data_IF_934019320070
#
_entry.id   IF_934019320070
#
_cell.length_a   1.000
_cell.length_b   1.000
_cell.length_c   1.000
_cell.angle_alpha   90.00
_cell.angle_beta   90.00
_cell.angle_gamma   90.00
#
_symmetry.space_group_name_H-M   'P 1'
#
loop_
_entity.id
_entity.type
_entity.pdbx_description
1 polymer ?
#
# COMPACT_ATOMS: atom_id res chain seq x y z
N UNK A 1 9.79 11.81 10.72
CA UNK A 1 10.20 10.96 9.38
C UNK A 1 8.45 11.20 8.83
N UNK A 2 7.39 10.80 9.83
CA UNK A 2 6.29 10.64 9.86
C UNK A 2 5.43 11.84 9.55
N UNK A 3 5.76 12.63 10.16
CA UNK A 3 4.76 14.29 10.62
C UNK A 3 5.31 14.97 8.94
N UNK A 4 6.74 14.64 8.20
CA UNK A 4 7.19 15.37 7.05
C UNK A 4 5.93 14.08 6.01
N UNK A 5 6.28 13.09 6.37
CA UNK A 5 4.95 12.30 5.01
C UNK A 5 3.50 12.88 5.03
N UNK A 6 3.19 12.84 6.59
CA UNK A 6 1.48 13.64 6.56
C UNK A 6 1.34 14.61 6.06
N UNK A 7 2.44 15.61 5.89
CA UNK A 7 2.43 17.53 5.21
C UNK A 7 2.69 17.24 3.82
N UNK A 8 3.03 16.57 3.51
CA UNK A 8 3.65 15.98 1.84
C UNK A 8 2.75 15.46 1.56
N UNK A 9 1.51 14.52 1.94
CA UNK A 9 0.51 14.40 1.87
C UNK A 9 -1.07 15.43 2.13
N UNK A 10 -0.34 15.73 2.61
CA UNK A 10 -1.78 17.09 2.59
C UNK A 10 -1.58 18.59 1.75
N UNK A 11 -0.75 18.86 1.03
CA UNK A 11 -0.03 19.58 0.39
C UNK A 11 -0.33 18.50 -1.06
N UNK A 12 -0.34 17.40 -1.46
CA UNK A 12 -0.49 16.73 -2.92
C UNK A 12 -2.35 16.52 -2.76
N UNK A 13 -2.82 16.40 -1.01
CA UNK A 13 -4.21 16.54 -1.55
C UNK A 13 -5.19 17.99 -1.98
N UNK A 14 -4.56 18.98 -1.31
CA UNK A 14 -4.96 20.16 -1.38
C UNK A 14 -4.32 20.66 -3.26
N UNK A 15 -2.88 20.34 -3.51
CA UNK A 15 -2.83 20.99 -5.05
C UNK A 15 -2.98 20.44 -5.90
N UNK A 16 -3.47 19.09 -5.92
CA UNK A 16 -2.93 17.76 -7.21
C UNK A 16 -4.17 17.09 -6.95
N UNK A 17 -5.28 17.70 -6.19
CA UNK A 17 -6.87 16.97 -5.71
C UNK A 17 -6.35 15.25 -5.60
N UNK A 18 -5.76 14.62 -4.89
CA UNK A 18 -5.52 13.55 -4.93
C UNK A 18 -5.87 13.64 -3.64
N UNK A 19 -6.93 12.60 -3.22
CA UNK A 19 -7.73 11.82 -2.01
C UNK A 19 -6.43 11.55 -0.97
N UNK A 20 -6.38 12.19 -0.04
CA UNK A 20 -5.21 11.43 1.34
C UNK A 20 -5.33 9.95 1.32
N UNK A 21 -6.59 9.33 1.48
CA UNK A 21 -7.04 8.14 1.51
C UNK A 21 -6.86 7.03 0.36
N UNK A 22 -6.62 7.66 -0.83
CA UNK A 22 -6.05 7.23 -2.31
C UNK A 22 -4.38 7.10 -1.96
N UNK A 23 -4.14 8.30 -1.52
CA UNK A 23 -2.49 8.40 -1.40
C UNK A 23 -2.35 7.21 -0.38
N UNK A 24 -2.60 6.97 1.30
CA UNK A 24 -1.84 5.81 1.80
C UNK A 24 -2.43 4.33 1.49
N UNK A 25 -3.82 4.20 0.81
CA UNK A 25 -4.02 3.10 -0.03
C UNK A 25 -2.82 2.82 -0.65
N UNK A 26 -2.05 3.41 -1.69
CA UNK A 26 -1.17 3.16 -2.53
C UNK A 26 0.50 2.57 -1.56
N UNK A 27 0.30 3.72 -0.75
CA UNK A 27 1.78 3.52 0.24
C UNK A 27 1.65 2.00 1.04
N UNK A 28 0.37 1.49 1.01
CA UNK A 28 -0.05 0.60 1.79
C UNK A 28 0.54 -0.79 1.14
N UNK A 29 -0.14 -0.67 -0.02
CA UNK A 29 -0.08 -1.70 -1.32
C UNK A 29 1.55 -1.72 -1.37
N UNK A 30 2.19 -0.68 -1.72
CA UNK A 30 3.55 -0.92 -2.37
C UNK A 30 4.52 -1.29 -0.96
N UNK A 31 3.72 -0.99 0.23
CA UNK A 31 4.60 -1.85 1.07
C UNK A 31 4.86 -3.19 1.48
N UNK A 32 3.77 -3.83 0.91
CA UNK A 32 3.46 -4.96 0.67
C UNK A 32 4.22 -5.69 0.22
N UNK A 33 4.27 -5.06 -1.29
CA UNK A 33 5.21 -5.53 -2.29
C UNK A 33 6.03 -5.40 -1.97
N UNK A 34 6.67 -4.81 -1.27
CA UNK A 34 8.59 -4.62 -1.34
C UNK A 34 8.54 -5.58 0.31
N UNK A 35 7.98 -5.42 1.11
CA UNK A 35 8.32 -6.71 1.80
C UNK A 35 8.26 -8.31 1.40
N UNK A 36 6.83 -8.28 0.77
CA UNK A 36 7.19 -10.06 -0.08
C UNK A 36 8.44 -9.73 -0.81
N UNK A 37 9.14 -8.55 -1.26
CA UNK A 37 10.05 -9.33 -2.43
C UNK A 37 11.55 -9.24 -1.58
N UNK A 38 11.46 -8.07 -0.28
CA UNK A 38 12.51 -8.25 0.26
C UNK A 38 13.16 -9.66 1.01
N UNK A 39 11.74 -10.02 1.67
CA UNK A 39 11.96 -10.95 3.03
C UNK A 39 11.27 -12.56 2.56
N UNK A 40 11.00 -12.51 1.03
CA UNK A 40 10.37 -13.83 0.55
C UNK A 40 9.65 -14.01 1.53
N UNK A 41 8.50 -13.69 2.04
CA UNK A 41 7.30 -13.68 2.84
C UNK A 41 6.33 -14.47 1.92
N UNK A 42 5.52 -15.36 2.73
CA UNK A 42 3.92 -15.58 2.10
C UNK A 42 3.17 -14.84 1.74
N UNK A 43 1.67 -14.33 1.14
CA UNK A 43 1.05 -13.79 1.12
C UNK A 43 0.42 -13.15 2.41
N UNK A 44 0.76 -13.79 3.29
CA UNK A 44 -0.35 -13.77 4.54
C UNK A 44 0.11 -11.98 5.42
N UNK A 45 0.69 -11.34 4.44
CA UNK A 45 1.00 -9.92 5.54
C UNK A 45 0.23 -8.99 4.99
N UNK A 46 0.12 -8.05 5.78
CA UNK A 46 -0.63 -6.63 5.42
C UNK A 46 0.22 -5.85 6.00
N UNK A 47 -0.07 -4.39 5.45
CA UNK A 47 0.65 -2.94 6.32
C UNK A 47 -0.65 -2.14 6.49
N UNK A 48 -0.84 -1.85 7.81
CA UNK A 48 -1.26 -0.36 7.95
C UNK A 48 -0.64 0.49 8.27
N UNK A 49 -1.05 2.06 7.77
CA UNK A 49 -0.57 2.72 8.12
C UNK A 49 -1.85 3.75 9.24
N UNK A 50 -1.02 4.57 10.35
CA UNK A 50 -1.73 5.92 10.86
C UNK A 50 -2.14 6.58 10.18
N UNK A 51 -3.50 7.47 9.87
CA UNK A 51 -3.44 8.35 9.31
C UNK A 51 -3.45 9.49 9.72
N UNK A 52 -2.92 9.48 11.13
CA UNK A 52 -2.83 10.74 11.99
C UNK A 52 -1.04 11.09 12.11
N UNK A 53 -0.59 10.06 12.22
CA UNK A 53 0.86 9.94 12.74
C UNK A 53 2.07 9.55 11.49
N UNK A 54 1.55 8.82 10.47
CA UNK A 54 2.26 8.25 9.14
C UNK A 54 3.07 7.48 9.85
N UNK A 55 2.82 6.55 10.73
CA UNK A 55 3.77 5.16 11.31
C UNK A 55 3.03 4.08 10.65
N UNK A 56 3.34 3.01 10.25
CA UNK A 56 3.37 1.64 9.53
C UNK A 56 3.38 0.54 10.42
N UNK A 57 2.51 0.04 10.35
CA UNK A 57 2.54 -1.59 11.06
C UNK A 57 2.30 -2.69 10.09
N UNK A 58 3.06 -3.78 10.10
CA UNK A 58 3.23 -4.99 9.40
C UNK A 58 2.63 -6.32 10.32
N UNK A 59 1.59 -6.94 9.63
CA UNK A 59 0.95 -7.79 10.46
C UNK A 59 1.24 -8.57 9.30
N UNK A 60 1.11 -10.23 9.96
CA UNK A 60 1.32 -11.44 9.35
C UNK A 60 0.05 -11.84 9.93
N UNK A 61 -0.72 -12.83 8.71
CA UNK A 61 -2.27 -13.11 9.29
C UNK A 61 -1.94 -14.52 9.70
N UNK A 62 -2.11 -15.08 10.73
CA UNK A 62 -1.70 -16.75 10.84
C UNK A 62 -3.30 -17.55 11.07
N UNK A 63 -3.50 -18.62 10.73
CA UNK A 63 -4.51 -19.30 11.22
C UNK A 63 -4.15 -20.06 12.30
N UNK A 64 -5.31 -20.26 13.38
CA UNK A 64 -4.85 -21.13 14.29
C UNK A 64 -5.50 -22.47 14.28
N UNK A 65 -4.45 -23.43 14.61
CA UNK A 65 -4.64 -24.93 14.11
C UNK A 65 -4.26 -25.73 15.32
N UNK A 66 -4.48 -26.77 15.38
CA UNK A 66 -4.31 -27.91 16.42
C UNK A 66 -2.77 -28.05 16.42
N UNK A 67 -2.04 -28.50 14.75
CA UNK A 67 -0.96 -28.71 14.71
C UNK A 67 -0.25 -28.02 13.72
N UNK A 68 0.80 -27.48 13.89
CA UNK A 68 1.27 -26.59 12.77
C UNK A 68 2.14 -27.05 11.62
N UNK A 69 1.33 -26.79 10.57
CA UNK A 69 2.55 -27.70 9.82
C UNK A 69 3.50 -26.46 8.36
N UNK A 70 2.66 -25.17 9.06
CA UNK A 70 3.27 -23.86 8.16
C UNK A 70 3.85 -22.59 9.19
N UNK A 71 4.56 -22.70 9.64
CA UNK A 71 4.77 -21.52 11.16
C UNK A 71 4.71 -20.10 10.81
N UNK A 72 4.55 -20.29 9.53
CA UNK A 72 4.61 -18.62 8.44
C UNK A 72 2.99 -18.26 8.36
N UNK A 73 2.47 -19.39 8.34
CA UNK A 73 0.82 -18.81 7.88
C UNK A 73 -0.45 -19.47 9.35
N UNK A 74 0.35 -20.36 10.16
CA UNK A 74 -0.29 -21.32 11.03
C UNK A 74 0.68 -20.86 12.52
N UNK A 75 -0.63 -20.57 13.49
CA UNK A 75 -0.15 -20.92 14.78
C UNK A 75 -0.98 -21.48 15.43
N UNK A 76 -0.39 -22.22 16.52
CA UNK A 76 -0.87 -23.49 17.58
C UNK A 76 -1.86 -22.53 18.32
N UNK A 77 -2.95 -23.32 18.75
CA UNK A 77 -4.07 -22.98 19.95
C UNK A 77 -3.79 -22.14 20.82
N UNK A 78 -2.53 -22.96 21.55
CA UNK A 78 -1.73 -22.77 22.51
C UNK A 78 -1.30 -21.25 22.48
N UNK A 79 -0.51 -21.57 21.27
CA UNK A 79 0.18 -20.18 21.20
C UNK A 79 -0.91 -18.80 20.73
N UNK A 80 -1.55 -18.58 20.58
CA UNK A 80 -3.05 -18.02 19.95
C UNK A 80 -3.47 -17.16 20.95
N UNK A 81 -3.47 -18.81 22.36
CA UNK A 81 -4.56 -18.18 23.31
C UNK A 81 -3.60 -17.68 24.28
N UNK A 82 -2.47 -17.40 24.36
CA UNK A 82 -1.42 -16.64 24.77
C UNK A 82 -1.14 -15.26 24.76
N UNK A 83 -1.77 -14.99 23.16
CA UNK A 83 -2.18 -13.56 22.77
C UNK A 83 -3.52 -13.01 23.66
N UNK A 84 -4.09 -14.25 23.05
CA UNK A 84 -5.81 -13.23 23.54
C UNK A 84 -6.48 -14.91 23.95
N UNK A 85 -6.99 -14.83 24.75
CA UNK A 85 -8.30 -16.16 25.07
C UNK A 85 -8.83 -16.79 24.42
N UNK A 86 -9.73 -15.99 24.02
CA UNK A 86 -10.77 -16.28 23.35
C UNK A 86 -10.03 -16.95 21.89
N UNK A 87 -9.28 -17.02 21.53
CA UNK A 87 -8.99 -17.41 19.94
C UNK A 87 -9.71 -18.71 19.94
N UNK A 88 -10.09 -19.52 18.79
CA UNK A 88 -10.57 -20.53 18.26
C UNK A 88 -10.04 -21.17 17.34
N UNK A 89 -9.72 -22.57 17.13
CA UNK A 89 -9.57 -23.13 15.61
C UNK A 89 -9.99 -22.55 14.22
N UNK A 90 -9.49 -22.00 13.94
CA UNK A 90 -10.11 -21.55 12.30
C UNK A 90 -10.16 -20.31 12.68
N UNK A 91 -9.76 -19.60 13.08
CA UNK A 91 -9.26 -18.36 13.48
C UNK A 91 -8.36 -17.56 13.24
N UNK A 92 -8.21 -15.77 12.42
CA UNK A 92 -7.15 -15.46 12.33
C UNK A 92 -6.26 -14.73 13.20
N UNK A 93 -5.21 -14.68 13.30
CA UNK A 93 -4.62 -13.97 14.35
C UNK A 93 -3.85 -13.04 13.47
N UNK A 94 -3.85 -11.58 14.02
CA UNK A 94 -2.78 -10.52 13.59
C UNK A 94 -1.52 -10.92 14.16
N UNK A 95 -0.30 -11.00 14.19
CA UNK A 95 0.88 -10.71 14.53
C UNK A 95 1.60 -9.49 13.64
N UNK A 96 2.32 -8.51 14.63
CA UNK A 96 2.81 -7.26 14.30
C UNK A 96 4.16 -7.97 13.93
N UNK A 97 4.69 -7.35 13.12
CA UNK A 97 6.20 -7.83 12.79
C UNK A 97 6.76 -6.66 12.59
N UNK A 98 8.12 -6.53 13.68
CA UNK A 98 8.90 -5.41 13.77
C UNK A 98 10.17 -6.00 13.24
N UNK A 99 10.71 -4.97 12.02
CA UNK A 99 11.77 -5.30 11.64
C UNK A 99 12.21 -3.66 10.81
N UNK A 100 13.42 -3.63 11.79
CA UNK A 100 14.59 -2.78 11.88
C UNK A 100 14.96 -2.30 10.61
N UNK A 101 15.22 -3.55 9.29
CA UNK A 101 15.92 -3.43 7.77
C UNK A 101 14.37 -3.20 7.09
N UNK A 102 13.67 -3.67 7.49
CA UNK A 102 12.11 -3.27 6.75
C UNK A 102 12.10 -1.60 6.73
N UNK A 103 12.54 -1.14 7.88
CA UNK A 103 11.88 0.37 8.22
C UNK A 103 12.83 1.28 7.25
N UNK A 104 14.02 0.63 6.64
CA UNK A 104 15.22 2.01 5.33
C UNK A 104 14.08 1.54 3.70
N UNK A 105 13.84 0.04 3.67
CA UNK A 105 13.28 -0.35 2.53
C UNK A 105 11.87 0.22 2.22
N UNK A 106 10.84 0.62 3.65
CA UNK A 106 9.61 0.75 3.89
C UNK A 106 9.73 2.76 3.33
N UNK A 107 10.61 3.34 4.04
CA UNK A 107 11.16 5.20 3.49
C UNK A 107 10.97 5.22 1.68
N UNK A 108 11.81 4.21 1.11
CA UNK A 108 11.65 4.29 -0.17
C UNK A 108 10.81 4.04 -1.04
N UNK A 109 9.71 3.05 -0.15
CA UNK A 109 8.64 2.45 -0.96
C UNK A 109 7.51 3.55 -0.90
N UNK A 110 7.64 3.67 -0.15
CA UNK A 110 6.96 4.85 0.27
C UNK A 110 6.33 6.28 -0.19
N UNK A 111 7.82 6.62 -0.81
CA UNK A 111 8.06 7.76 -1.70
C UNK A 111 7.23 7.31 -3.22
N UNK A 112 8.18 6.22 -3.64
CA UNK A 112 7.65 5.15 -4.68
C UNK A 112 5.91 5.10 -4.81
N UNK A 113 5.38 4.71 -3.98
CA UNK A 113 4.09 4.67 -3.70
C UNK A 113 3.70 6.25 -4.14
N UNK A 114 3.58 7.22 -3.23
CA UNK A 114 3.11 8.68 -3.77
C UNK A 114 3.45 8.90 -4.99
N UNK A 115 4.83 8.78 -5.60
CA UNK A 115 5.42 9.67 -6.83
C UNK A 115 4.49 8.68 -8.00
N UNK A 116 4.15 6.84 -7.74
CA UNK A 116 3.17 6.46 -8.80
C UNK A 116 2.08 6.89 -9.23
N UNK A 117 1.39 6.91 -7.62
CA UNK A 117 -0.03 7.50 -7.84
C UNK A 117 -0.61 8.62 -8.27
N UNK A 118 0.71 9.95 -8.23
CA UNK A 118 0.59 10.89 -8.86
C UNK A 118 0.98 10.99 -10.31
N UNK A 119 1.59 10.15 -10.72
CA UNK A 119 1.78 9.53 -12.41
C UNK A 119 0.24 9.03 -12.77
N UNK A 120 -0.18 8.30 -11.92
CA UNK A 120 -1.71 7.51 -12.10
C UNK A 120 -2.68 8.82 -12.48
N UNK A 121 -2.64 9.17 -11.68
CA UNK A 121 -3.94 10.51 -11.13
C UNK A 121 -3.47 11.81 -12.77
N UNK A 122 -2.04 11.75 -12.51
CA UNK A 122 -2.23 13.01 -13.58
C UNK A 122 -2.58 12.60 -15.16
N UNK A 123 -2.10 11.03 -15.61
CA UNK A 123 -2.65 10.25 -16.85
C UNK A 123 -3.85 10.08 -16.88
N UNK A 124 -4.75 9.95 -15.57
CA UNK A 124 -5.85 9.98 -15.90
C UNK A 124 -6.66 10.75 -16.05
N UNK A 125 -6.01 12.27 -15.55
CA UNK A 125 -6.85 13.87 -15.91
C UNK A 125 -6.34 14.42 -17.32
N UNK A 126 -5.21 14.26 -17.70
CA UNK A 126 -4.82 14.20 -18.93
C UNK A 126 -5.60 13.03 -19.75
N UNK A 127 -6.25 11.91 -19.99
CA UNK A 127 -6.64 11.21 -20.60
C UNK A 127 -8.37 11.75 -20.59
N UNK A 128 -9.01 12.32 -19.42
CA UNK A 128 -10.52 12.86 -19.85
C UNK A 128 -10.69 13.97 -20.11
N UNK A 129 -9.36 15.08 -20.08
CA UNK A 129 -9.12 16.51 -21.37
C UNK A 129 -9.13 15.65 -22.48
N UNK A 130 -8.68 14.86 -22.96
CA UNK A 130 -8.22 14.63 -24.39
C UNK A 130 -9.98 14.10 -24.63
N UNK A 131 -10.61 13.11 -24.01
CA UNK A 131 -11.97 12.70 -24.10
C UNK A 131 -12.57 13.66 -24.54
N UNK A 132 -12.77 14.90 -23.58
CA UNK A 132 -13.67 15.87 -23.89
C UNK A 132 -13.83 16.61 -24.81
N UNK A 133 -12.25 16.72 -25.72
CA UNK A 133 -11.93 17.49 -26.88
C UNK A 133 -11.77 16.55 -27.73
N UNK A 134 -12.32 15.35 -27.72
CA UNK A 134 -12.12 14.29 -29.21
C UNK A 134 -12.79 15.24 -30.20
N UNK A 135 -13.64 15.74 -30.09
CA UNK A 135 -14.88 16.34 -31.60
C UNK A 135 -13.98 17.63 -32.03
N UNK A 136 -12.78 18.28 -31.29
CA UNK A 136 -11.88 19.00 -32.03
C UNK A 136 -11.21 19.16 -32.74
N UNK A 137 -10.47 19.82 -33.20
CA UNK A 137 -9.99 19.97 -34.43
C UNK A 137 -8.53 19.41 -34.17
N UNK A 138 -7.99 19.79 -32.91
CA UNK A 138 -7.06 19.46 -32.45
C UNK A 138 -6.83 17.82 -32.40
N UNK A 139 -7.41 17.09 -32.69
CA UNK A 139 -7.93 15.10 -32.55
C UNK A 139 -6.33 14.47 -32.72
N UNK A 140 -5.64 15.12 -33.91
CA UNK A 140 -4.47 14.15 -34.17
C UNK A 140 -3.50 14.35 -33.41
N UNK A 141 -3.38 15.68 -33.28
CA UNK A 141 -2.43 15.86 -31.52
C UNK A 141 -2.53 15.44 -30.13
N UNK A 142 -3.81 15.24 -30.04
CA UNK A 142 -4.33 14.80 -28.58
C UNK A 142 -3.86 13.36 -28.83
N UNK A 143 -4.00 12.95 -30.15
CA UNK A 143 -3.87 11.09 -30.19
C UNK A 143 -2.21 10.90 -30.26
N UNK A 144 -1.73 11.78 -30.60
CA UNK A 144 -0.03 11.30 -30.84
C UNK A 144 0.68 11.87 -29.33
N UNK A 145 -0.45 12.97 -28.66
CA UNK A 145 0.25 12.82 -27.16
C UNK A 145 -0.19 11.79 -26.19
N UNK A 146 -1.37 11.11 -26.12
CA UNK A 146 -2.24 9.79 -25.84
C UNK A 146 -0.81 8.78 -25.95
N UNK A 147 -0.65 8.65 -27.38
CA UNK A 147 0.41 7.39 -26.86
C UNK A 147 1.97 7.49 -26.98
N UNK A 148 2.13 8.82 -26.34
CA UNK A 148 3.54 9.50 -25.69
C UNK A 148 2.95 8.89 -23.98
N UNK A 149 1.73 9.20 -23.71
CA UNK A 149 1.31 9.03 -22.18
C UNK A 149 1.32 7.30 -21.72
N UNK A 150 0.74 6.29 -22.64
CA UNK A 150 0.43 5.53 -22.62
C UNK A 150 1.93 4.53 -22.77
N UNK A 151 2.70 4.69 -23.35
CA UNK A 151 4.14 4.04 -23.96
C UNK A 151 4.52 4.08 -22.91
#
# INVERSE_FOLDING_TARGET
MNKELIEALNILEKEKDISKESLFEAIENNLVVAYKNNFNKADNVTVTMDRETGDFHIYSQKEVVEEVMDPVTEISLEDARSIKGTYELGDIVNIEIQSKDFGRIATQSAKNGILQKIREEERKSLYEQYFEKQDDIVTGIVRESMVRILA
#
